data_IF_487358955146
#
_entry.id   IF_487358955146
#
_cell.length_a   1.000
_cell.length_b   1.000
_cell.length_c   1.000
_cell.angle_alpha   90.00
_cell.angle_beta   90.00
_cell.angle_gamma   90.00
#
_symmetry.space_group_name_H-M   'P 1'
#
loop_
_entity.id
_entity.type
_entity.pdbx_description
1 polymer ?
#
# COMPACT_ATOMS: atom_id res chain seq x y z
N UNK A 1 -22.80 -5.24 -23.32
CA UNK A 1 -22.20 -6.07 -24.47
C UNK A 1 -21.49 -5.71 -25.65
N UNK A 2 -21.76 -4.34 -25.97
CA UNK A 2 -20.97 -3.57 -27.29
C UNK A 2 -19.95 -3.40 -26.68
N UNK A 3 -19.73 -2.69 -25.52
CA UNK A 3 -17.94 -2.09 -25.11
C UNK A 3 -17.68 -3.28 -24.85
N UNK A 4 -18.03 -4.27 -24.13
CA UNK A 4 -16.83 -5.82 -24.65
C UNK A 4 -16.67 -6.49 -26.10
N UNK A 5 -17.69 -6.59 -26.88
CA UNK A 5 -17.39 -7.12 -27.94
C UNK A 5 -17.17 -6.25 -29.16
N UNK A 6 -16.95 -4.99 -28.97
CA UNK A 6 -16.59 -4.86 -29.85
C UNK A 6 -15.65 -3.48 -29.69
N UNK A 7 -16.00 -2.84 -29.12
CA UNK A 7 -14.69 -1.53 -28.32
C UNK A 7 -13.40 -2.36 -27.84
N UNK A 8 -13.64 -3.04 -26.65
CA UNK A 8 -12.43 -4.08 -26.38
C UNK A 8 -11.54 -4.49 -27.07
N UNK A 9 -11.98 -5.31 -28.13
CA UNK A 9 -11.09 -5.91 -29.20
C UNK A 9 -10.14 -4.95 -30.22
N UNK A 10 -11.11 -3.96 -29.96
CA UNK A 10 -10.36 -2.99 -30.94
C UNK A 10 -9.95 -1.71 -30.52
N UNK A 11 -9.32 -1.63 -28.72
CA UNK A 11 -8.73 -0.74 -28.10
C UNK A 11 -7.70 -2.45 -27.77
N UNK A 12 -7.59 -3.10 -27.81
CA UNK A 12 -6.61 -4.19 -27.74
C UNK A 12 -6.03 -4.08 -28.73
N UNK A 13 -6.35 -4.21 -30.27
CA UNK A 13 -5.67 -4.46 -31.32
C UNK A 13 -4.70 -2.77 -31.64
N UNK A 14 -5.38 -1.73 -31.10
CA UNK A 14 -4.63 -0.40 -31.24
C UNK A 14 -3.60 -0.20 -29.99
N UNK A 15 -3.70 -0.86 -28.72
CA UNK A 15 -2.69 -0.79 -27.93
C UNK A 15 -1.55 -1.39 -28.11
N UNK A 16 -1.64 -2.47 -29.07
CA UNK A 16 -0.58 -3.34 -29.13
C UNK A 16 0.16 -2.76 -30.27
N UNK A 17 -0.40 -1.94 -31.11
CA UNK A 17 0.64 -1.33 -31.74
C UNK A 17 1.21 0.17 -31.28
N UNK A 18 0.65 0.93 -30.35
CA UNK A 18 1.29 1.86 -29.41
C UNK A 18 2.52 1.22 -28.50
N UNK A 19 2.12 0.05 -28.53
CA UNK A 19 2.66 -0.78 -27.15
C UNK A 19 4.00 -0.37 -27.05
N UNK A 20 4.69 -0.51 -28.32
CA UNK A 20 6.13 -0.30 -28.94
C UNK A 20 6.85 1.09 -29.23
N UNK A 21 5.93 1.89 -28.65
CA UNK A 21 6.16 3.55 -28.73
C UNK A 21 6.48 4.18 -27.83
N UNK A 22 7.65 4.15 -26.94
CA UNK A 22 8.18 5.02 -26.19
C UNK A 22 7.18 6.16 -25.83
N UNK A 23 6.68 7.17 -26.44
CA UNK A 23 5.76 8.35 -26.67
C UNK A 23 4.55 8.13 -27.33
N UNK A 24 3.97 7.83 -25.92
CA UNK A 24 1.67 7.61 -26.35
C UNK A 24 1.88 9.53 -26.91
N UNK A 25 1.55 9.54 -27.97
CA UNK A 25 0.70 10.15 -29.02
C UNK A 25 0.00 11.09 -28.14
N UNK A 26 -0.54 12.41 -28.24
CA UNK A 26 -1.02 13.04 -27.94
C UNK A 26 -3.00 13.17 -28.79
N UNK A 27 -2.68 13.08 -29.76
CA UNK A 27 -3.63 12.40 -30.21
C UNK A 27 -4.86 11.30 -30.03
N UNK A 28 -3.98 10.04 -29.36
CA UNK A 28 -3.83 8.73 -29.09
C UNK A 28 -4.88 9.03 -27.41
N UNK A 29 -4.26 9.71 -26.47
CA UNK A 29 -5.01 10.13 -25.21
C UNK A 29 -6.10 10.78 -25.44
N UNK A 30 -6.50 11.69 -26.45
CA UNK A 30 -7.89 12.61 -26.70
C UNK A 30 -8.63 11.30 -27.44
N UNK A 31 -8.27 10.60 -28.65
CA UNK A 31 -9.00 9.89 -29.00
C UNK A 31 -9.65 9.04 -27.32
N UNK A 32 -8.58 8.72 -26.49
CA UNK A 32 -9.28 7.66 -25.20
C UNK A 32 -10.35 8.43 -24.97
N UNK A 33 -10.21 9.43 -24.50
CA UNK A 33 -10.94 10.61 -23.51
C UNK A 33 -12.21 10.53 -24.83
N UNK A 34 -12.19 10.32 -25.62
CA UNK A 34 -13.43 10.76 -26.76
C UNK A 34 -14.23 9.30 -26.48
N UNK A 35 -13.96 8.28 -26.53
CA UNK A 35 -14.30 7.19 -26.25
C UNK A 35 -14.94 6.71 -25.06
N UNK A 36 -14.87 7.67 -23.90
CA UNK A 36 -14.77 7.98 -22.50
C UNK A 36 -16.41 8.74 -22.89
N UNK A 37 -16.10 10.05 -23.32
CA UNK A 37 -16.97 11.08 -23.36
C UNK A 37 -18.35 10.70 -23.98
N UNK A 38 -18.03 9.51 -25.39
CA UNK A 38 -19.11 9.15 -26.08
C UNK A 38 -19.86 8.05 -25.04
N UNK A 39 -19.19 7.28 -24.73
CA UNK A 39 -19.71 6.32 -23.45
C UNK A 39 -20.26 6.80 -22.59
N UNK A 40 -20.11 7.68 -22.13
CA UNK A 40 -20.52 8.66 -20.49
C UNK A 40 -22.25 9.22 -21.31
N UNK A 41 -22.15 9.71 -22.82
CA UNK A 41 -22.93 10.45 -23.10
C UNK A 41 -24.48 9.12 -23.67
N UNK A 42 -23.73 8.12 -24.49
CA UNK A 42 -24.78 7.09 -24.74
C UNK A 42 -25.66 6.39 -23.39
N UNK A 43 -25.01 6.36 -21.98
CA UNK A 43 -25.45 5.76 -21.04
C UNK A 43 -26.36 6.97 -20.27
N UNK A 44 -26.37 8.08 -20.41
CA UNK A 44 -26.98 9.42 -20.04
C UNK A 44 -28.47 9.02 -21.01
N UNK A 45 -28.44 9.09 -22.08
CA UNK A 45 -29.68 8.71 -23.33
C UNK A 45 -30.09 7.85 -22.92
N UNK A 46 -29.52 6.40 -22.51
CA UNK A 46 -30.41 5.41 -22.46
C UNK A 46 -31.01 5.49 -20.88
N UNK A 47 -30.82 6.52 -20.32
CA UNK A 47 -31.01 6.87 -18.87
C UNK A 47 -30.32 6.11 -18.04
N UNK A 48 -29.34 5.73 -17.82
CA UNK A 48 -28.03 4.68 -16.92
C UNK A 48 -27.14 6.64 -16.67
N UNK A 49 -27.21 6.33 -15.26
CA UNK A 49 -26.41 8.10 -14.87
C UNK A 49 -24.78 8.08 -15.86
N UNK A 50 -24.58 9.00 -16.78
CA UNK A 50 -23.25 9.16 -16.95
C UNK A 50 -22.09 8.20 -16.73
N UNK A 51 -21.51 8.58 -15.54
CA UNK A 51 -20.30 7.78 -14.95
C UNK A 51 -20.29 6.45 -14.98
N UNK A 52 -21.31 5.85 -15.42
CA UNK A 52 -21.14 4.24 -15.99
C UNK A 52 -20.92 4.02 -17.13
N UNK A 53 -21.04 4.80 -17.87
CA UNK A 53 -20.43 5.08 -19.22
C UNK A 53 -19.29 5.45 -19.25
N UNK A 54 -18.79 6.07 -18.53
CA UNK A 54 -17.14 6.16 -18.17
C UNK A 54 -16.32 5.44 -17.59
N UNK A 55 -17.06 4.61 -16.36
CA UNK A 55 -16.44 3.20 -15.60
C UNK A 55 -16.49 2.50 -16.80
N UNK A 56 -17.27 2.24 -17.11
CA UNK A 56 -17.19 1.35 -18.61
C UNK A 56 -16.19 1.13 -19.69
N UNK A 57 -16.33 2.25 -19.57
CA UNK A 57 -15.06 3.15 -20.56
C UNK A 57 -13.61 2.61 -20.42
N UNK A 58 -13.40 2.57 -18.65
CA UNK A 58 -12.06 2.59 -17.77
C UNK A 58 -11.85 0.82 -18.12
N UNK A 59 -12.87 0.58 -18.00
CA UNK A 59 -13.07 -1.45 -17.47
C UNK A 59 -12.61 -1.89 -18.68
N UNK A 60 -13.27 -1.60 -20.28
CA UNK A 60 -12.56 -2.27 -21.31
C UNK A 60 -11.35 -1.54 -21.47
N UNK A 61 -10.61 -0.46 -21.47
CA UNK A 61 -8.99 -0.63 -21.35
C UNK A 61 -8.02 -1.63 -21.48
N UNK A 62 -7.14 -1.76 -22.49
CA UNK A 62 -6.60 -2.48 -22.44
C UNK A 62 -5.27 -2.55 -21.22
N UNK A 63 -4.99 -3.96 -21.11
CA UNK A 63 -4.01 -4.08 -19.52
C UNK A 63 -2.93 -4.31 -19.98
N UNK A 64 -2.17 -3.35 -21.21
CA UNK A 64 -0.88 -3.65 -21.41
C UNK A 64 -0.13 -2.53 -20.59
N UNK A 65 1.18 -2.59 -19.76
CA UNK A 65 1.58 -2.53 -18.49
C UNK A 65 2.29 -0.84 -18.98
N UNK A 66 2.87 -0.84 -20.10
CA UNK A 66 3.20 0.43 -20.67
C UNK A 66 2.49 1.62 -20.83
N UNK A 67 0.83 0.89 -21.95
CA UNK A 67 0.12 1.74 -22.10
C UNK A 67 -0.52 2.08 -20.73
N UNK A 68 -0.69 1.32 -19.79
CA UNK A 68 -1.65 1.74 -18.40
C UNK A 68 -1.08 2.55 -17.48
N UNK A 69 0.70 2.30 -17.35
CA UNK A 69 1.60 3.46 -16.70
C UNK A 69 1.14 5.06 -17.77
N UNK A 70 1.59 5.38 -19.09
CA UNK A 70 1.05 6.64 -19.70
C UNK A 70 0.27 6.89 -19.45
N UNK A 71 -1.04 6.68 -19.68
CA UNK A 71 -2.30 6.74 -19.41
C UNK A 71 -2.35 7.24 -17.86
N UNK A 72 -2.49 6.28 -17.02
CA UNK A 72 -2.87 6.50 -16.01
C UNK A 72 -1.54 8.19 -15.78
N UNK A 73 -0.71 8.09 -15.70
CA UNK A 73 0.67 9.39 -16.03
C UNK A 73 -0.21 10.66 -16.11
N UNK A 74 -0.91 10.27 -17.34
CA UNK A 74 -1.73 11.71 -17.92
C UNK A 74 -2.94 11.94 -17.14
N UNK A 75 -3.73 11.03 -17.11
CA UNK A 75 -5.11 11.07 -16.70
C UNK A 75 -4.86 11.57 -15.04
N UNK A 76 -3.90 11.03 -14.47
CA UNK A 76 -4.03 11.62 -12.75
C UNK A 76 -3.99 12.76 -12.52
N UNK A 77 -3.10 13.12 -13.02
CA UNK A 77 -2.15 14.95 -12.67
C UNK A 77 -3.18 15.63 -13.14
N UNK A 78 -4.06 15.41 -14.07
CA UNK A 78 -5.23 16.54 -14.25
C UNK A 78 -6.70 16.33 -13.34
N UNK A 79 -6.87 15.08 -13.00
CA UNK A 79 -7.94 14.30 -12.18
C UNK A 79 -7.81 14.79 -10.97
N UNK A 80 -6.51 14.51 -10.57
CA UNK A 80 -5.85 15.03 -9.03
C UNK A 80 -6.16 16.40 -8.51
N UNK A 81 -5.50 17.13 -9.55
CA UNK A 81 -5.07 18.85 -9.38
C UNK A 81 -6.50 19.14 -9.62
N UNK A 82 -7.05 18.95 -10.96
CA UNK A 82 -8.34 19.88 -10.99
C UNK A 82 -10.02 19.53 -10.89
N UNK A 83 -9.94 18.05 -11.61
CA UNK A 83 -11.01 17.36 -11.36
C UNK A 83 -11.61 16.90 -9.54
N UNK A 84 -10.85 16.51 -8.78
CA UNK A 84 -11.24 15.97 -7.61
C UNK A 84 -11.75 17.63 -7.01
N UNK A 85 -10.68 18.43 -6.74
CA UNK A 85 -11.24 18.94 -5.76
C UNK A 85 -12.43 19.85 -6.35
N UNK A 86 -12.55 20.45 -7.66
CA UNK A 86 -14.08 20.48 -7.97
C UNK A 86 -15.32 19.88 -7.72
N UNK A 87 -14.62 18.46 -7.71
CA UNK A 87 -16.15 17.50 -7.41
C UNK A 87 -16.08 17.79 -5.84
N UNK A 88 -15.24 17.71 -4.71
CA UNK A 88 -15.75 18.37 -3.56
C UNK A 88 -16.12 19.42 -3.28
N UNK A 89 -15.54 20.01 -3.74
CA UNK A 89 -16.23 21.69 -3.63
C UNK A 89 -17.76 22.12 -4.16
N UNK A 90 -18.02 21.11 -5.23
CA UNK A 90 -19.67 20.48 -5.36
C UNK A 90 -20.09 20.03 -4.57
N UNK A 91 -19.45 18.89 -4.39
CA UNK A 91 -21.00 18.26 -3.30
C UNK A 91 -20.49 18.69 -1.54
N UNK A 92 -19.46 19.48 -1.67
CA UNK A 92 -19.63 20.63 -0.13
C UNK A 92 -20.78 21.53 0.03
N UNK A 93 -20.53 22.44 -1.21
CA UNK A 93 -21.76 23.43 -1.97
C UNK A 93 -22.97 22.92 -1.76
N UNK A 94 -23.86 21.14 -2.24
CA UNK A 94 -25.03 20.71 -2.17
C UNK A 94 -25.12 20.02 -0.65
N UNK A 95 -24.39 20.62 0.07
CA UNK A 95 -24.52 19.62 1.44
C UNK A 95 -24.65 20.95 2.56
N UNK A 96 -26.16 20.89 2.30
CA UNK A 96 -26.81 22.01 3.14
C UNK A 96 -27.08 21.24 4.62
N UNK A 97 -26.03 21.63 5.75
CA UNK A 97 -25.99 20.80 7.08
C UNK A 97 -27.24 21.64 7.82
N UNK A 98 -27.91 22.77 7.80
CA UNK A 98 -28.59 23.58 8.03
C UNK A 98 -30.52 22.76 7.80
N UNK A 99 -30.07 21.78 7.06
CA UNK A 99 -31.10 20.79 6.64
C UNK A 99 -31.65 19.79 8.24
N UNK A 100 -30.29 19.84 9.08
CA UNK A 100 -30.58 19.21 10.06
C UNK A 100 -30.79 20.00 11.96
N UNK A 101 -31.79 20.31 11.62
CA UNK A 101 -32.74 21.41 12.12
C UNK A 101 -33.32 20.32 13.25
N UNK A 102 -33.28 19.35 13.54
CA UNK A 102 -34.64 18.71 15.00
C UNK A 102 -33.48 17.91 15.33
N UNK A 103 -33.32 17.94 16.83
CA UNK A 103 -32.72 16.74 17.61
C UNK A 103 -32.78 15.31 17.18
N UNK A 104 -33.88 14.75 16.85
CA UNK A 104 -33.96 13.31 16.00
C UNK A 104 -33.23 13.57 14.68
N UNK A 105 -33.06 14.07 14.15
CA UNK A 105 -32.36 14.03 13.08
C UNK A 105 -30.50 13.62 13.65
N UNK A 106 -30.30 14.50 13.87
CA UNK A 106 -28.61 14.52 14.69
C UNK A 106 -28.28 13.18 15.31
N UNK A 107 -29.74 12.73 16.37
CA UNK A 107 -29.42 11.33 16.96
C UNK A 107 -29.42 9.98 15.97
N UNK A 108 -30.10 10.22 14.35
CA UNK A 108 -29.80 9.24 13.38
C UNK A 108 -28.53 9.59 12.56
N UNK A 109 -28.17 10.63 12.79
CA UNK A 109 -26.87 10.59 12.25
C UNK A 109 -25.93 10.22 13.11
N UNK A 110 -26.59 10.17 14.07
CA UNK A 110 -24.77 9.80 15.20
C UNK A 110 -25.29 7.88 15.12
N UNK A 111 -26.14 7.70 15.29
CA UNK A 111 -26.41 6.27 15.06
C UNK A 111 -26.33 5.94 14.30
N UNK A 112 -26.26 6.22 12.72
CA UNK A 112 -25.53 5.69 11.41
C UNK A 112 -23.68 5.78 11.73
N UNK A 113 -23.79 6.91 11.78
CA UNK A 113 -21.91 6.92 12.01
C UNK A 113 -21.75 5.73 12.84
N UNK A 114 -22.16 5.26 14.06
CA UNK A 114 -21.77 4.42 14.75
C UNK A 114 -21.89 2.75 14.51
N UNK A 115 -23.11 2.93 13.38
CA UNK A 115 -23.06 1.73 12.96
C UNK A 115 -22.42 1.12 12.32
N UNK A 116 -22.03 2.55 11.50
CA UNK A 116 -20.86 2.28 9.79
C UNK A 116 -19.97 2.26 10.43
N UNK A 117 -19.11 2.77 11.92
CA UNK A 117 -17.84 2.52 11.84
C UNK A 117 -17.88 0.88 12.92
N UNK A 118 -18.70 0.48 14.04
CA UNK A 118 -18.48 -0.68 14.42
C UNK A 118 -18.99 -1.80 13.24
N UNK A 119 -20.12 -1.49 12.18
CA UNK A 119 -19.74 -3.19 11.36
C UNK A 119 -18.58 -2.83 10.48
N UNK A 120 -18.58 -2.23 10.06
CA UNK A 120 -16.91 -2.06 8.64
C UNK A 120 -15.07 -2.04 9.92
N UNK A 121 -15.62 -1.24 10.73
CA UNK A 121 -13.91 -1.71 11.73
C UNK A 121 -14.05 -2.78 12.29
N UNK A 122 -15.40 -3.21 12.92
CA UNK A 122 -15.43 -4.47 13.64
C UNK A 122 -15.45 -5.46 12.79
N UNK A 123 -15.98 -5.88 11.87
CA UNK A 123 -16.12 -6.75 10.95
C UNK A 123 -15.33 -6.98 10.13
N UNK A 124 -14.36 -6.04 9.72
CA UNK A 124 -12.96 -6.19 9.50
C UNK A 124 -11.66 -7.10 9.98
N UNK A 125 -11.91 -6.29 11.37
CA UNK A 125 -11.11 -6.74 12.48
C UNK A 125 -11.11 -7.85 12.82
N UNK A 126 -12.64 -8.64 12.78
CA UNK A 126 -13.03 -9.85 13.72
C UNK A 126 -12.67 -10.56 11.73
N UNK A 127 -12.91 -10.22 11.02
CA UNK A 127 -12.87 -11.22 9.59
C UNK A 127 -11.25 -11.05 9.69
N UNK A 128 -10.07 -10.19 10.00
CA UNK A 128 -8.59 -10.71 9.53
C UNK A 128 -8.39 -11.50 10.93
N UNK A 129 -8.53 -10.99 12.25
CA UNK A 129 -8.40 -12.40 13.03
C UNK A 129 -8.89 -13.67 13.10
N UNK A 130 -9.52 -13.94 12.43
CA UNK A 130 -10.49 -15.44 12.07
C UNK A 130 -9.49 -15.90 10.96
N UNK A 131 -8.60 -15.58 9.87
CA UNK A 131 -7.82 -15.43 9.26
C UNK A 131 -6.15 -15.56 9.71
N UNK A 132 -6.15 -15.43 11.21
CA UNK A 132 -4.90 -15.51 11.53
C UNK A 132 -4.05 -14.39 12.03
N UNK A 133 -4.40 -13.07 11.26
CA UNK A 133 -3.59 -11.85 11.87
C UNK A 133 -3.29 -11.56 13.00
N UNK A 134 -2.13 -10.65 13.88
CA UNK A 134 -2.63 -10.05 14.89
C UNK A 134 -3.36 -9.23 15.37
N UNK A 135 -3.73 -9.18 16.32
CA UNK A 135 -4.57 -8.21 17.43
C UNK A 135 -4.56 -6.66 16.49
N UNK A 136 -3.07 -6.14 16.18
CA UNK A 136 -3.06 -5.22 15.94
C UNK A 136 -3.01 -4.70 14.35
N UNK A 137 -2.38 -6.10 13.64
CA UNK A 137 -2.64 -5.92 12.27
C UNK A 137 -4.33 -5.73 12.01
N UNK A 138 -5.12 -6.85 12.25
CA UNK A 138 -6.08 -7.16 12.50
C UNK A 138 -7.38 -5.53 12.63
N UNK A 139 -6.90 -5.05 13.61
CA UNK A 139 -7.35 -3.78 14.09
C UNK A 139 -6.65 -1.94 13.18
N UNK A 140 -5.26 -2.34 12.51
CA UNK A 140 -5.06 -1.68 11.66
C UNK A 140 -5.67 -1.77 10.38
N UNK A 141 -6.28 -3.00 9.97
CA UNK A 141 -7.05 -3.54 8.62
C UNK A 141 -8.27 -2.70 8.66
N UNK A 142 -9.08 -3.13 9.92
CA UNK A 142 -10.19 -2.70 10.35
C UNK A 142 -10.59 -1.05 9.88
N UNK A 143 -9.55 -0.28 10.45
CA UNK A 143 -9.33 0.91 10.79
C UNK A 143 -9.20 1.80 8.90
N UNK A 144 -7.99 1.37 8.05
CA UNK A 144 -8.17 1.32 7.13
C UNK A 144 -9.31 0.97 6.45
N UNK A 145 -9.99 -0.18 6.60
CA UNK A 145 -11.03 -0.67 6.07
C UNK A 145 -12.79 0.90 6.28
N UNK A 146 -12.39 1.41 7.90
CA UNK A 146 -13.23 2.21 7.90
C UNK A 146 -13.57 3.30 7.30
N UNK A 147 -12.08 3.86 6.36
CA UNK A 147 -12.41 5.01 5.44
C UNK A 147 -13.30 4.58 4.51
N UNK A 148 -13.70 5.68 4.06
CA UNK A 148 -14.39 6.02 2.68
C UNK A 148 -14.16 6.74 1.77
N UNK A 149 -13.94 6.08 0.86
CA UNK A 149 -13.29 7.03 -0.72
C UNK A 149 -14.45 7.88 -1.52
N UNK A 150 -13.68 8.55 -1.93
CA UNK A 150 -14.66 9.34 -3.10
C UNK A 150 -15.66 8.42 -3.70
N UNK A 151 -16.00 7.01 -3.90
CA UNK A 151 -17.09 6.39 -4.82
C UNK A 151 -18.17 6.44 -4.40
N UNK A 152 -17.95 6.91 -2.79
CA UNK A 152 -19.25 6.43 -1.46
C UNK A 152 -20.06 7.90 -2.29
N UNK A 153 -18.66 9.15 -1.83
CA UNK A 153 -19.49 10.33 -2.45
C UNK A 153 -20.51 10.40 -3.80
N UNK A 154 -19.73 9.67 -4.48
CA UNK A 154 -20.38 9.90 -5.86
C UNK A 154 -21.68 9.04 -6.35
N UNK A 155 -21.85 7.90 -5.80
CA UNK A 155 -22.31 7.19 -5.48
C UNK A 155 -23.82 7.72 -4.59
N UNK A 156 -23.68 8.87 -3.80
CA UNK A 156 -24.39 9.23 -2.51
C UNK A 156 -25.12 10.68 -3.56
N UNK A 157 -24.37 10.95 -4.43
CA UNK A 157 -24.68 12.13 -5.44
C UNK A 157 -25.56 12.16 -6.35
N UNK A 158 -25.21 10.47 -7.19
CA UNK A 158 -25.94 10.30 -8.08
C UNK A 158 -27.12 9.77 -7.38
N UNK A 159 -27.40 9.10 -6.18
CA UNK A 159 -28.58 9.15 -5.87
C UNK A 159 -29.40 10.58 -5.50
N UNK A 160 -29.13 11.32 -5.05
CA UNK A 160 -30.01 12.57 -4.72
C UNK A 160 -29.91 13.02 -5.81
N UNK A 161 -29.11 12.93 -7.01
CA UNK A 161 -29.81 13.64 -8.15
C UNK A 161 -30.60 12.65 -8.67
N UNK A 162 -31.25 11.52 -8.71
CA UNK A 162 -32.26 10.82 -9.42
C UNK A 162 -33.63 10.85 -8.50
N UNK A 163 -33.38 11.90 -7.64
CA UNK A 163 -34.47 11.88 -6.30
C UNK A 163 -34.69 10.49 -5.37
N UNK A 164 -33.50 9.60 -5.14
CA UNK A 164 -33.74 8.82 -4.51
C UNK A 164 -33.33 8.38 -2.91
N UNK A 165 -32.17 9.59 -3.01
CA UNK A 165 -31.84 9.90 -1.70
C UNK A 165 -32.35 11.25 -0.96
N UNK A 166 -33.39 11.42 0.18
CA UNK A 166 -33.97 12.77 0.07
C UNK A 166 -32.84 13.65 1.01
N UNK A 167 -32.59 15.07 1.14
CA UNK A 167 -32.05 15.89 1.10
C UNK A 167 -31.12 15.87 2.27
N UNK A 168 -31.72 15.18 3.17
CA UNK A 168 -31.79 15.08 4.78
C UNK A 168 -30.75 13.80 5.16
N UNK A 169 -31.22 12.91 4.61
CA UNK A 169 -29.88 11.65 4.41
C UNK A 169 -29.16 12.12 3.65
N UNK A 170 -28.86 12.50 2.61
CA UNK A 170 -27.82 12.94 1.78
C UNK A 170 -27.30 13.37 2.45
N UNK A 171 -27.07 14.68 3.19
CA UNK A 171 -26.40 15.55 4.27
C UNK A 171 -26.23 14.43 5.37
N UNK A 172 -26.83 13.65 5.93
CA UNK A 172 -25.99 13.15 6.93
C UNK A 172 -25.22 12.17 6.96
N UNK A 173 -25.52 11.42 5.46
CA UNK A 173 -24.75 10.31 4.79
C UNK A 173 -23.09 10.63 4.40
N UNK A 174 -23.25 12.36 3.77
CA UNK A 174 -21.93 12.74 3.69
C UNK A 174 -21.69 12.65 4.74
N UNK A 175 -22.00 13.18 6.13
CA UNK A 175 -21.44 13.71 7.54
C UNK A 175 -20.79 12.22 7.77
N UNK A 176 -21.57 11.40 7.50
CA UNK A 176 -21.16 10.25 8.09
C UNK A 176 -19.60 9.92 7.82
N UNK A 177 -19.26 10.33 5.89
CA UNK A 177 -18.62 9.62 5.54
C UNK A 177 -16.94 10.91 5.65
N UNK A 178 -17.39 11.95 5.52
CA UNK A 178 -16.19 12.84 6.42
C UNK A 178 -15.71 12.56 7.92
N UNK A 179 -16.67 12.27 9.06
CA UNK A 179 -16.23 11.46 10.02
C UNK A 179 -15.47 10.35 10.10
N UNK A 180 -16.14 9.26 9.43
CA UNK A 180 -14.93 8.27 9.24
C UNK A 180 -13.66 8.25 8.51
N UNK A 181 -14.02 8.93 7.45
CA UNK A 181 -12.34 9.35 7.10
C UNK A 181 -11.24 10.02 7.72
N UNK A 182 -11.51 11.29 8.15
CA UNK A 182 -11.16 12.08 9.47
C UNK A 182 -10.72 11.27 10.95
N UNK A 183 -11.28 10.35 11.45
CA UNK A 183 -10.94 9.31 12.47
C UNK A 183 -10.46 8.74 11.79
N UNK A 184 -9.76 7.84 10.67
CA UNK A 184 -8.88 6.98 10.60
C UNK A 184 -7.62 7.38 10.85
N UNK A 185 -7.24 8.66 10.75
CA UNK A 185 -5.47 8.86 11.21
C UNK A 185 -5.44 8.46 12.83
N UNK A 186 -6.56 9.71 13.39
CA UNK A 186 -6.00 9.19 15.21
C UNK A 186 -6.41 7.97 15.27
N UNK A 187 -7.04 7.28 14.33
CA UNK A 187 -7.92 5.43 15.10
C UNK A 187 -6.19 4.83 14.99
N UNK A 188 -5.31 5.50 13.49
CA UNK A 188 -4.58 4.52 13.39
C UNK A 188 -3.10 4.99 14.29
N UNK A 189 -3.05 5.84 14.78
CA UNK A 189 -2.09 6.18 16.13
C UNK A 189 -2.51 5.95 16.78
N UNK A 190 -3.45 5.89 17.33
CA UNK A 190 -4.31 5.15 18.28
C UNK A 190 -3.76 3.58 18.51
N UNK A 191 -3.84 3.33 17.52
CA UNK A 191 -3.94 1.13 17.64
C UNK A 191 -1.97 1.24 17.67
N UNK A 192 -1.08 2.05 16.86
CA UNK A 192 0.04 1.61 17.21
C UNK A 192 0.89 2.23 18.38
N UNK A 193 -0.05 2.98 19.17
CA UNK A 193 0.14 3.67 20.40
C UNK A 193 0.16 2.48 21.36
N UNK A 194 -1.24 2.22 21.51
CA UNK A 194 -1.36 0.98 22.24
C UNK A 194 -0.90 -0.09 21.81
N UNK A 195 -0.32 -0.60 20.50
CA UNK A 195 0.49 -1.96 20.58
C UNK A 195 2.47 -2.07 20.64
N UNK A 196 2.38 -0.70 19.73
CA UNK A 196 3.87 -0.05 20.33
C UNK A 196 4.41 -0.08 21.49
N UNK A 197 3.74 -0.09 22.53
CA UNK A 197 3.83 0.40 24.22
C UNK A 197 4.08 -1.63 24.60
N UNK A 198 3.26 -2.74 23.95
CA UNK A 198 4.16 -3.56 24.16
C UNK A 198 4.72 -4.74 23.75
N UNK A 199 5.12 -3.88 22.56
CA UNK A 199 6.06 -4.25 21.93
C UNK A 199 7.55 -4.45 22.59
N UNK A 200 7.48 -2.72 22.71
CA UNK A 200 8.72 -2.35 23.45
C UNK A 200 9.49 -3.15 24.80
N UNK A 201 8.42 -3.85 25.30
CA UNK A 201 8.43 -4.60 26.59
C UNK A 201 8.83 -6.04 26.28
N UNK A 202 8.48 -6.76 24.68
CA UNK A 202 8.38 -7.67 23.80
C UNK A 202 9.69 -7.86 23.68
N UNK A 203 10.42 -6.52 23.68
CA UNK A 203 11.79 -6.19 22.85
C UNK A 203 12.74 -6.97 22.19
N UNK A 204 12.14 -6.61 21.72
CA UNK A 204 13.78 -6.80 20.57
C UNK A 204 15.30 -6.70 21.11
N UNK A 205 15.31 -7.76 21.18
CA UNK A 205 16.76 -8.07 20.38
C UNK A 205 16.80 -8.20 18.89
N UNK A 206 17.15 -6.38 18.83
CA UNK A 206 17.95 -6.05 17.47
C UNK A 206 18.85 -7.48 17.05
N UNK A 207 18.71 -7.72 15.73
CA UNK A 207 19.73 -8.94 15.46
C UNK A 207 20.25 -7.60 14.34
N UNK A 208 21.40 -7.38 14.91
CA UNK A 208 22.16 -6.67 13.33
C UNK A 208 22.62 -7.45 12.64
N UNK A 209 22.46 -7.27 11.31
CA UNK A 209 22.91 -8.40 10.31
C UNK A 209 24.12 -7.57 9.18
N UNK A 210 24.92 -8.11 8.99
CA UNK A 210 25.84 -7.63 8.01
C UNK A 210 26.30 -8.40 7.13
N UNK A 211 26.55 -8.27 5.88
CA UNK A 211 27.25 -8.87 4.59
C UNK A 211 28.43 -8.43 4.46
N UNK A 212 29.82 -9.36 4.26
CA UNK A 212 30.87 -9.20 3.82
C UNK A 212 31.20 -10.03 2.84
N UNK A 213 32.09 -9.39 1.79
CA UNK A 213 32.55 -10.48 0.62
C UNK A 213 34.17 -10.77 1.12
N UNK A 214 34.84 -9.62 1.26
CA UNK A 214 36.05 -10.11 1.74
C UNK A 214 36.72 -10.06 3.46
N UNK A 215 37.95 -10.85 3.75
CA UNK A 215 37.67 -10.76 5.33
C UNK A 215 37.87 -9.47 6.09
N UNK A 216 39.11 -8.81 4.91
CA UNK A 216 39.27 -7.10 5.49
C UNK A 216 38.28 -6.55 5.59
N UNK A 217 37.04 -6.59 4.49
CA UNK A 217 35.90 -5.74 4.98
C UNK A 217 34.90 -6.05 6.01
N UNK A 218 34.87 -7.44 6.71
CA UNK A 218 34.22 -7.83 7.67
C UNK A 218 35.24 -6.71 9.06
N UNK A 219 36.03 -7.12 9.14
CA UNK A 219 37.20 -5.90 10.25
C UNK A 219 36.67 -4.43 10.32
N UNK A 220 36.70 -3.94 9.04
CA UNK A 220 36.08 -2.72 8.96
C UNK A 220 34.68 -1.83 9.45
N UNK A 221 34.13 -3.09 8.34
CA UNK A 221 32.33 -2.66 8.72
C UNK A 221 32.26 -2.94 10.01
N UNK A 222 32.79 -3.83 11.08
CA UNK A 222 32.26 -4.30 12.19
C UNK A 222 33.00 -2.92 13.17
N UNK A 223 34.24 -2.52 12.64
CA UNK A 223 34.82 -0.96 13.29
C UNK A 223 34.18 0.35 12.81
N UNK A 224 32.80 0.06 11.82
CA UNK A 224 32.46 1.49 11.37
C UNK A 224 30.90 1.10 12.19
N UNK A 225 30.36 -0.27 12.29
CA UNK A 225 29.49 0.09 13.34
C UNK A 225 29.52 0.21 14.85
N UNK A 226 30.78 -0.19 15.31
CA UNK A 226 30.71 0.10 17.14
C UNK A 226 31.05 1.78 16.56
N UNK A 227 31.47 2.82 15.75
CA UNK A 227 31.79 3.80 15.49
C UNK A 227 30.40 4.36 15.68
N UNK A 228 29.21 3.82 14.46
CA UNK A 228 28.19 4.28 14.38
C UNK A 228 27.16 4.18 16.05
N UNK A 229 27.17 2.72 16.42
CA UNK A 229 26.26 2.28 16.87
C UNK A 229 26.80 2.09 18.78
N UNK A 230 27.78 2.20 19.12
CA UNK A 230 29.05 2.06 19.58
C UNK A 230 28.10 1.25 21.26
N UNK A 231 27.28 1.77 22.15
CA UNK A 231 26.79 1.41 23.63
C UNK A 231 25.40 0.18 23.34
N UNK A 232 25.12 0.76 22.16
CA UNK A 232 23.81 -0.15 21.66
C UNK A 232 24.47 -1.58 20.77
N UNK A 233 25.44 -1.60 20.16
CA UNK A 233 25.94 -3.11 19.93
C UNK A 233 26.30 -3.49 20.92
N UNK A 234 26.85 -3.42 21.74
CA UNK A 234 27.10 -4.30 23.00
C UNK A 234 26.19 -5.25 23.76
N UNK A 235 24.69 -4.74 23.71
CA UNK A 235 23.62 -5.49 23.85
C UNK A 235 23.35 -6.05 22.99
N UNK A 236 23.10 -5.95 21.79
CA UNK A 236 22.18 -6.34 20.38
C UNK A 236 22.74 -7.91 20.03
N UNK A 237 22.05 -8.58 19.62
CA UNK A 237 23.33 -9.87 18.64
C UNK A 237 23.82 -9.69 17.27
N UNK A 238 24.42 -9.39 17.05
CA UNK A 238 25.53 -9.26 15.77
C UNK A 238 25.74 -10.59 15.07
N UNK A 239 25.06 -10.73 14.00
CA UNK A 239 25.21 -11.95 12.95
C UNK A 239 26.15 -11.29 11.56
N UNK A 240 27.12 -11.99 11.78
CA UNK A 240 28.01 -11.76 10.46
C UNK A 240 27.67 -12.74 9.55
N UNK A 241 27.36 -12.48 8.03
CA UNK A 241 27.21 -13.35 7.25
C UNK A 241 28.13 -13.26 5.89
N UNK A 242 29.10 -14.35 5.64
CA UNK A 242 30.00 -14.25 4.77
C UNK A 242 29.49 -15.27 3.55
N UNK A 243 29.27 -14.86 2.21
CA UNK A 243 29.00 -15.82 1.29
C UNK A 243 30.18 -15.84 -0.02
N UNK A 244 30.63 -17.09 -0.47
CA UNK A 244 30.99 -17.29 -1.21
C UNK A 244 30.24 -17.81 -2.70
N UNK A 245 30.26 -16.83 -3.59
CA UNK A 245 30.05 -17.75 -5.19
C UNK A 245 31.46 -18.61 -5.56
N UNK A 246 31.06 -19.32 -5.72
CA UNK A 246 31.54 -20.19 -6.68
C UNK A 246 31.02 -22.28 -6.79
N UNK A 247 31.18 -22.17 -8.20
CA UNK A 247 30.89 -23.76 -8.44
C UNK A 247 32.07 -24.76 -8.04
N UNK A 248 32.80 -24.14 -7.46
CA UNK A 248 34.45 -24.96 -7.74
C UNK A 248 35.27 -25.36 -6.27
N UNK A 249 34.65 -24.82 -4.99
CA UNK A 249 34.86 -25.11 -3.78
C UNK A 249 34.75 -26.86 -3.03
N UNK A 250 35.71 -27.17 -3.03
CA UNK A 250 35.87 -28.72 -2.62
C UNK A 250 34.91 -28.74 -1.26
N UNK A 251 34.05 -29.34 -0.89
CA UNK A 251 33.25 -29.24 0.45
C UNK A 251 34.14 -29.62 1.67
N UNK A 252 35.54 -30.19 1.12
CA UNK A 252 36.20 -30.66 2.60
C UNK A 252 37.02 -29.45 2.69
N UNK A 253 37.26 -28.54 2.08
CA UNK A 253 37.74 -27.35 2.77
C UNK A 253 36.90 -26.22 2.53
N UNK A 254 35.67 -26.34 2.67
CA UNK A 254 34.64 -25.14 3.35
C UNK A 254 35.01 -24.66 4.63
N UNK A 255 35.15 -25.52 5.31
CA UNK A 255 35.40 -25.34 6.83
C UNK A 255 36.55 -23.91 6.93
N UNK A 256 37.75 -24.84 6.41
CA UNK A 256 39.36 -23.73 6.25
C UNK A 256 38.72 -22.33 5.83
N UNK A 257 38.22 -22.51 4.54
CA UNK A 257 37.54 -21.06 4.67
C UNK A 257 36.28 -20.28 5.31
N UNK A 258 35.59 -20.97 5.89
CA UNK A 258 35.01 -19.97 6.62
C UNK A 258 35.57 -19.54 7.76
N UNK A 259 36.75 -20.36 8.20
CA UNK A 259 37.95 -20.26 9.50
C UNK A 259 38.54 -18.99 9.39
N UNK A 260 39.31 -18.99 7.88
CA UNK A 260 39.76 -17.80 7.53
C UNK A 260 39.26 -16.50 7.02
N UNK A 261 37.97 -16.86 6.49
CA UNK A 261 37.18 -15.20 6.34
C UNK A 261 36.73 -14.99 7.38
N UNK A 262 36.58 -15.59 8.57
CA UNK A 262 36.15 -15.00 9.79
C UNK A 262 37.22 -14.24 11.10
N UNK A 263 38.23 -14.69 10.53
CA UNK A 263 39.87 -14.69 11.23
C UNK A 263 39.50 -13.15 11.99
N UNK A 264 39.80 -12.46 11.17
CA UNK A 264 40.09 -10.74 11.58
C UNK A 264 39.13 -10.31 12.07
N UNK A 265 37.64 -10.79 11.26
CA UNK A 265 36.26 -10.09 12.39
C UNK A 265 35.98 -10.70 13.86
N UNK A 266 36.58 -11.90 14.41
CA UNK A 266 36.55 -12.61 15.29
C UNK A 266 37.48 -11.89 16.36
N UNK A 267 38.46 -11.38 16.03
CA UNK A 267 39.49 -10.66 16.49
C UNK A 267 39.53 -9.57 17.03
N UNK A 268 38.64 -9.27 16.05
CA UNK A 268 38.37 -7.25 16.39
C UNK A 268 36.90 -7.56 16.85
N UNK A 269 36.25 -8.73 17.52
CA UNK A 269 35.18 -8.71 17.99
C UNK A 269 35.46 -8.64 19.41
N UNK A 270 36.41 -9.47 19.71
CA UNK A 270 36.85 -9.58 20.98
C UNK A 270 37.26 -8.37 21.46
N UNK A 271 38.18 -7.72 20.89
CA UNK A 271 39.02 -6.68 20.90
C UNK A 271 37.53 -5.39 21.82
N UNK A 272 36.54 -5.33 21.04
CA UNK A 272 35.52 -4.68 21.05
C UNK A 272 34.94 -5.15 21.91
N UNK A 273 34.74 -6.38 22.81
CA UNK A 273 33.71 -7.17 23.78
C UNK A 273 31.84 -7.42 23.32
N UNK A 274 32.26 -7.50 21.55
CA UNK A 274 31.03 -7.86 21.22
C UNK A 274 30.81 -9.61 20.71
N UNK A 275 29.40 -10.01 21.23
CA UNK A 275 29.15 -11.06 20.35
C UNK A 275 29.02 -11.08 19.28
N UNK A 276 29.67 -11.94 18.12
CA UNK A 276 29.06 -11.90 16.63
C UNK A 276 28.38 -13.65 16.07
N UNK A 277 27.66 -13.73 15.52
CA UNK A 277 27.31 -14.88 14.89
C UNK A 277 27.94 -15.21 13.64
N UNK A 278 28.19 -16.04 13.65
CA UNK A 278 29.22 -16.37 11.60
C UNK A 278 28.37 -16.76 11.34
N UNK A 279 27.71 -16.61 9.78
CA UNK A 279 26.86 -17.64 9.32
C UNK A 279 27.56 -17.31 7.85
N UNK A 280 28.25 -18.89 7.30
CA UNK A 280 28.83 -19.08 6.30
C UNK A 280 28.46 -19.93 5.24
N UNK A 281 27.72 -19.51 4.60
CA UNK A 281 27.34 -20.32 3.04
C UNK A 281 27.98 -20.35 1.67
N UNK A 282 28.16 -21.08 0.84
CA UNK A 282 28.43 -21.69 -0.81
C UNK A 282 27.37 -21.33 -0.89
N UNK A 283 27.30 -19.81 -2.17
CA UNK A 283 25.45 -19.83 -3.16
C UNK A 283 25.86 -19.74 -4.12
N UNK A 284 25.66 -20.03 -5.06
CA UNK A 284 24.79 -19.29 -6.93
C UNK A 284 23.78 -18.24 -6.74
N UNK A 285 23.30 -17.60 -5.76
CA UNK A 285 22.10 -17.28 -5.69
C UNK A 285 22.17 -15.81 -4.97
N UNK A 286 22.89 -15.34 -4.38
CA UNK A 286 23.56 -14.40 -3.45
C UNK A 286 22.04 -13.72 -2.56
N UNK A 287 22.00 -12.74 -4.01
CA UNK A 287 20.23 -12.06 -3.21
C UNK A 287 19.14 -12.61 -2.63
N UNK A 288 18.86 -14.17 -3.48
CA UNK A 288 17.75 -15.02 -2.78
C UNK A 288 18.25 -15.36 -0.98
N UNK A 289 19.43 -15.39 -0.83
CA UNK A 289 19.95 -15.90 0.44
C UNK A 289 19.46 -15.00 1.31
N UNK A 290 20.37 -13.55 0.82
CA UNK A 290 20.35 -12.76 1.33
C UNK A 290 19.23 -12.07 2.29
N UNK A 291 18.13 -12.44 1.39
CA UNK A 291 16.68 -12.36 1.45
C UNK A 291 16.28 -13.44 2.56
N UNK A 292 16.28 -14.24 2.58
CA UNK A 292 16.03 -15.60 3.64
C UNK A 292 16.75 -15.20 4.97
N UNK A 293 18.08 -14.82 4.78
CA UNK A 293 18.42 -14.13 6.53
C UNK A 293 17.91 -13.76 6.95
N UNK A 294 17.24 -12.31 6.36
CA UNK A 294 16.45 -11.37 7.01
C UNK A 294 15.29 -12.09 7.49
N UNK A 295 14.51 -12.89 6.47
CA UNK A 295 13.40 -13.88 6.95
C UNK A 295 13.47 -15.03 8.16
N UNK A 296 14.66 -15.63 8.33
CA UNK A 296 15.09 -16.52 9.56
C UNK A 296 15.05 -15.69 10.68
N UNK A 297 16.08 -14.38 10.66
CA UNK A 297 16.47 -13.81 12.01
C UNK A 297 15.14 -12.67 12.19
N UNK A 298 13.86 -12.31 12.05
CA UNK A 298 12.97 -11.76 12.31
C UNK A 298 11.92 -12.46 13.33
N UNK A 299 11.98 -14.03 12.79
CA UNK A 299 11.20 -15.10 13.49
C UNK A 299 11.96 -15.23 14.65
#
# INVERSE_FOLDING_TARGET
AVMFLVVRPFLKKVGEVYANKEAINKTFVAFILLILIISSCLTEIIGIHALFGAFMAGVVMPSNLGFRKVMMEKVEDISLVFFLPLFFAFTGLRTEIGLINSPELWMVCLLLVTVAIVGKLGGCAIAARLVGESWKDSLTVGTLMNTRGLMELVALNIGYEMGVLPPSIFVILVIMALVTTFMTTPLLHLVERFFVHREEKLSLKRKLIFCFGRPESGRSLLSIYDLLFGKQLKKEHVIAAHYTVGTDLNPLDAQHYESESFALLNQRAVELNIQVDNHYRVTDKLVQEMIQIRTHCIM
#
